data_IF_002683507041
#
_entry.id   IF_002683507041
#
_cell.length_a   1.000
_cell.length_b   1.000
_cell.length_c   1.000
_cell.angle_alpha   90.00
_cell.angle_beta   90.00
_cell.angle_gamma   90.00
#
_symmetry.space_group_name_H-M   'P 1'
#
loop_
_entity.id
_entity.type
_entity.pdbx_description
1 polymer ?
#
# COMPACT_ATOMS: atom_id res chain seq x y z
N UNK A 1 9.91 -27.02 -3.35
CA UNK A 1 11.29 -26.39 -4.43
C UNK A 1 10.95 -24.60 -4.20
N UNK A 2 12.23 -24.73 -4.65
CA UNK A 2 12.75 -22.74 -4.10
C UNK A 2 11.64 -22.16 -5.18
N UNK A 3 10.65 -20.73 -4.72
CA UNK A 3 9.94 -20.04 -5.64
C UNK A 3 11.17 -18.41 -5.79
N UNK A 4 11.38 -18.66 -7.42
CA UNK A 4 11.76 -16.67 -7.51
C UNK A 4 10.58 -15.62 -7.42
N UNK A 5 11.06 -14.88 -6.58
CA UNK A 5 10.11 -13.34 -6.42
C UNK A 5 10.65 -12.21 -6.43
N UNK A 6 10.03 -11.44 -6.55
CA UNK A 6 10.37 -9.64 -6.43
C UNK A 6 10.06 -8.98 -5.61
N UNK A 7 10.36 -8.01 -4.79
CA UNK A 7 9.70 -6.90 -4.33
C UNK A 7 8.43 -6.51 -4.72
N UNK A 8 8.57 -5.81 -5.65
CA UNK A 8 7.99 -5.29 -6.68
C UNK A 8 8.49 -5.14 -7.94
N UNK A 9 7.71 -3.78 -8.77
CA UNK A 9 8.37 -3.55 -9.90
C UNK A 9 8.62 -1.76 -10.58
N UNK A 10 9.56 -1.04 -10.77
CA UNK A 10 9.50 0.16 -10.94
C UNK A 10 8.60 0.97 -11.97
N UNK A 11 7.44 1.45 -10.98
CA UNK A 11 6.09 1.97 -12.31
C UNK A 11 6.91 2.95 -13.25
N UNK A 12 7.96 3.46 -12.89
CA UNK A 12 8.04 4.37 -14.05
C UNK A 12 7.54 4.35 -15.87
N UNK A 13 8.04 3.05 -15.90
CA UNK A 13 8.10 2.96 -17.22
C UNK A 13 9.47 3.13 -17.92
N UNK A 14 9.67 2.81 -19.17
CA UNK A 14 11.39 2.79 -19.79
C UNK A 14 11.16 4.47 -19.82
N UNK A 15 9.91 4.92 -20.75
CA UNK A 15 10.03 6.51 -21.31
C UNK A 15 9.72 7.17 -20.22
N UNK A 16 9.40 6.96 -18.90
CA UNK A 16 8.93 7.71 -17.82
C UNK A 16 7.45 7.87 -18.33
N UNK A 17 6.36 7.20 -18.88
CA UNK A 17 5.24 7.19 -18.97
C UNK A 17 4.13 7.18 -18.09
N UNK A 18 4.55 6.78 -16.75
CA UNK A 18 3.74 7.02 -15.88
C UNK A 18 4.31 8.45 -14.96
N UNK A 19 5.23 9.28 -15.42
CA UNK A 19 5.00 10.09 -14.95
C UNK A 19 4.61 11.31 -15.55
N UNK A 20 5.07 10.97 -17.15
CA UNK A 20 3.46 11.76 -17.88
C UNK A 20 2.49 11.67 -18.03
N UNK A 21 2.08 10.74 -17.58
CA UNK A 21 0.52 10.67 -17.24
C UNK A 21 0.26 11.63 -15.94
N UNK A 22 0.91 10.99 -15.10
CA UNK A 22 0.54 12.06 -13.93
C UNK A 22 0.40 13.37 -13.50
N UNK A 23 2.13 13.68 -14.38
CA UNK A 23 1.62 15.50 -14.86
C UNK A 23 0.73 15.98 -15.70
N UNK A 24 0.52 14.89 -16.89
CA UNK A 24 -0.84 15.60 -17.35
C UNK A 24 -1.75 15.85 -16.62
N UNK A 25 -2.47 14.70 -15.79
CA UNK A 25 -3.16 14.86 -14.73
C UNK A 25 -3.65 15.60 -13.68
N UNK A 26 -2.27 16.18 -13.43
CA UNK A 26 -2.22 17.49 -12.49
C UNK A 26 -2.61 18.42 -13.45
N UNK A 27 -2.23 19.00 -14.49
CA UNK A 27 -2.29 19.70 -15.74
C UNK A 27 -3.62 20.11 -16.23
N UNK A 28 -4.65 18.79 -15.80
CA UNK A 28 -5.75 18.72 -16.47
C UNK A 28 -5.56 18.78 -17.79
N UNK A 29 -4.78 18.30 -18.53
CA UNK A 29 -4.76 17.79 -19.86
C UNK A 29 -5.08 16.48 -20.13
N UNK A 30 -5.31 15.47 -19.16
CA UNK A 30 -5.34 13.98 -19.25
C UNK A 30 -6.65 14.08 -17.77
N UNK A 31 -7.84 12.65 -18.11
CA UNK A 31 -9.19 12.95 -17.97
C UNK A 31 -9.15 11.73 -16.87
N UNK A 32 -9.44 11.68 -15.53
CA UNK A 32 -9.41 10.71 -14.75
C UNK A 32 -9.60 9.31 -15.05
N UNK A 33 -10.69 8.87 -16.29
CA UNK A 33 -10.78 7.70 -17.22
C UNK A 33 -9.74 7.34 -17.68
N UNK A 34 -9.13 8.36 -18.33
CA UNK A 34 -7.58 7.96 -19.30
C UNK A 34 -6.24 7.55 -18.24
N UNK A 35 -6.58 8.72 -16.64
CA UNK A 35 -5.57 8.18 -16.21
C UNK A 35 -5.10 6.81 -15.81
N UNK A 36 -6.49 6.78 -15.18
CA UNK A 36 -6.95 4.83 -14.90
C UNK A 36 -6.41 3.90 -16.00
N UNK A 37 -7.16 3.93 -16.87
CA UNK A 37 -6.91 3.43 -18.55
C UNK A 37 -5.12 2.79 -18.74
N UNK A 38 -4.86 3.99 -18.79
CA UNK A 38 -3.62 4.26 -19.03
C UNK A 38 -2.57 3.38 -17.94
N UNK A 39 -2.92 3.86 -16.76
CA UNK A 39 -2.25 3.25 -15.51
C UNK A 39 -2.58 1.76 -15.36
N UNK A 40 -3.41 1.43 -15.44
CA UNK A 40 -4.28 -0.62 -15.63
C UNK A 40 -3.27 -0.58 -16.79
N UNK A 41 -2.74 -0.33 -17.94
CA UNK A 41 -2.53 -0.62 -19.29
C UNK A 41 -0.73 -0.69 -18.73
N UNK A 42 0.00 -0.25 -18.15
CA UNK A 42 1.10 -0.05 -17.31
C UNK A 42 1.53 -1.41 -16.83
N UNK A 43 0.32 -1.05 -15.89
CA UNK A 43 0.52 -2.56 -14.66
C UNK A 43 0.30 -4.23 -15.20
N UNK A 44 -0.42 -4.00 -16.24
CA UNK A 44 -0.31 -5.17 -17.28
C UNK A 44 0.92 -5.43 -17.81
N UNK A 45 1.54 -4.18 -18.18
CA UNK A 45 2.82 -4.82 -18.92
C UNK A 45 3.89 -4.88 -18.14
N UNK A 46 4.20 -4.48 -16.75
CA UNK A 46 4.84 -4.95 -15.79
C UNK A 46 4.73 -6.08 -14.69
N UNK A 47 3.38 -6.66 -14.85
CA UNK A 47 3.11 -7.99 -14.41
C UNK A 47 3.76 -9.05 -15.44
N UNK A 48 3.10 -8.84 -17.02
CA UNK A 48 3.54 -9.78 -17.50
C UNK A 48 4.76 -9.64 -18.09
N UNK A 49 5.97 -8.74 -18.09
CA UNK A 49 7.08 -8.34 -17.92
C UNK A 49 7.64 -9.75 -16.85
N UNK A 50 7.23 -9.49 -15.65
CA UNK A 50 7.79 -10.42 -14.55
C UNK A 50 7.44 -11.81 -15.20
N UNK A 51 6.35 -12.55 -15.21
CA UNK A 51 5.91 -13.37 -15.54
C UNK A 51 6.70 -14.12 -16.85
N UNK A 52 7.03 -13.04 -17.47
CA UNK A 52 7.64 -13.65 -19.19
C UNK A 52 9.19 -14.08 -18.54
N UNK A 53 9.91 -13.18 -17.25
CA UNK A 53 11.36 -13.37 -17.16
C UNK A 53 11.15 -14.64 -15.90
N UNK A 54 10.23 -15.37 -15.39
CA UNK A 54 9.99 -16.86 -15.48
C UNK A 54 9.73 -16.76 -13.51
N UNK A 55 9.45 -15.03 -12.83
CA UNK A 55 9.18 -15.55 -11.15
C UNK A 55 7.94 -16.17 -11.25
N UNK A 56 8.09 -16.92 -10.13
CA UNK A 56 7.49 -17.91 -9.40
C UNK A 56 5.56 -17.43 -8.55
N UNK A 57 6.49 -16.21 -8.07
CA UNK A 57 5.46 -15.33 -7.51
C UNK A 57 5.66 -13.84 -7.76
N UNK A 58 4.27 -13.42 -8.47
CA UNK A 58 4.71 -12.09 -8.87
C UNK A 58 3.91 -10.82 -8.28
N UNK A 59 4.79 -9.42 -7.71
CA UNK A 59 3.53 -8.92 -6.91
C UNK A 59 3.03 -8.03 -7.10
N UNK A 60 1.51 -7.97 -6.53
CA UNK A 60 0.72 -7.08 -6.81
C UNK A 60 -0.10 -5.91 -5.65
N UNK A 61 -0.09 -5.21 -6.30
CA UNK A 61 -0.31 -3.64 -5.33
C UNK A 61 0.63 -2.56 -4.86
N UNK A 62 2.13 -2.82 -5.53
CA UNK A 62 3.07 -2.80 -5.42
C UNK A 62 3.04 -1.03 -6.54
N UNK A 63 2.10 -1.43 -7.50
CA UNK A 63 1.95 -0.09 -8.91
C UNK A 63 1.00 0.82 -8.12
N UNK A 64 1.58 1.89 -7.24
CA UNK A 64 0.86 3.07 -6.93
C UNK A 64 1.18 4.43 -7.50
N UNK A 65 -0.26 5.18 -7.32
CA UNK A 65 -0.73 6.18 -7.84
C UNK A 65 0.55 7.37 -7.82
N UNK A 66 0.58 7.15 -7.26
CA UNK A 66 1.37 8.77 -6.23
C UNK A 66 2.60 7.36 -4.81
N UNK A 67 1.93 7.16 -3.75
CA UNK A 67 2.35 6.48 -2.34
C UNK A 67 1.97 5.19 -2.02
N UNK A 68 2.51 4.71 -1.69
CA UNK A 68 2.22 3.02 -1.33
C UNK A 68 1.54 3.41 0.31
N UNK A 69 2.40 4.34 0.95
CA UNK A 69 1.55 4.31 2.53
C UNK A 69 0.41 5.41 2.38
N UNK A 70 -0.07 6.38 1.27
CA UNK A 70 -1.18 7.67 0.96
C UNK A 70 -1.81 6.12 0.75
N UNK A 71 -2.05 4.96 -0.66
CA UNK A 71 -2.81 4.16 -0.86
C UNK A 71 -3.42 3.77 0.40
N UNK A 72 -2.84 3.25 1.42
CA UNK A 72 -3.28 2.24 2.59
C UNK A 72 -4.08 3.49 3.73
N UNK A 73 -3.43 4.66 3.57
CA UNK A 73 -4.37 6.27 4.15
C UNK A 73 -5.49 6.13 3.68
N UNK A 74 -5.55 6.39 2.64
CA UNK A 74 -6.74 6.24 1.72
C UNK A 74 -7.83 5.03 1.51
N UNK A 75 -7.02 4.06 1.55
CA UNK A 75 -8.00 2.79 2.10
C UNK A 75 -8.28 2.12 3.32
N UNK A 76 -7.57 2.68 4.38
CA UNK A 76 -8.41 2.84 5.81
C UNK A 76 -8.73 4.35 6.33
N UNK A 77 -9.35 4.81 5.40
CA UNK A 77 -9.50 6.15 5.82
C UNK A 77 -8.73 6.63 7.01
N UNK A 78 -7.97 6.79 6.99
CA UNK A 78 -6.23 7.86 7.61
C UNK A 78 -6.11 8.97 6.42
N UNK A 79 -7.81 9.91 6.29
CA UNK A 79 -7.47 11.29 6.16
C UNK A 79 -7.58 12.10 6.72
N UNK A 80 -6.68 12.94 6.60
CA UNK A 80 -6.47 14.23 7.70
C UNK A 80 -7.75 15.32 7.73
N UNK A 81 -7.91 15.91 8.90
CA UNK A 81 -8.81 16.46 9.44
C UNK A 81 -9.24 17.56 8.45
N UNK A 82 -8.70 18.21 7.79
CA UNK A 82 -8.65 18.98 6.57
C UNK A 82 -9.26 18.69 5.53
N UNK A 83 -9.68 17.49 5.19
CA UNK A 83 -9.84 17.10 4.19
C UNK A 83 -11.33 16.26 4.64
N UNK A 84 -11.59 16.00 5.80
CA UNK A 84 -12.86 15.20 5.87
C UNK A 84 -13.87 15.93 4.93
N UNK A 85 -14.87 14.95 5.12
CA UNK A 85 -16.09 14.95 4.51
C UNK A 85 -15.76 14.69 3.10
N UNK A 86 -14.82 15.21 2.26
CA UNK A 86 -14.89 15.13 0.78
C UNK A 86 -14.98 13.44 0.21
N UNK A 87 -15.30 13.83 -0.94
CA UNK A 87 -15.54 12.28 -1.46
C UNK A 87 -14.27 11.35 -1.63
N UNK A 88 -14.09 9.85 -1.49
CA UNK A 88 -12.85 9.50 -1.29
C UNK A 88 -12.59 8.99 -3.00
N UNK A 89 -11.69 10.13 -3.69
CA UNK A 89 -11.88 9.87 -4.99
C UNK A 89 -10.17 10.04 -5.29
N UNK A 90 -9.55 10.31 -6.55
CA UNK A 90 -8.30 10.63 -7.17
C UNK A 90 -7.58 12.36 -6.89
N UNK A 91 -8.59 12.83 -6.95
CA UNK A 91 -8.70 14.24 -6.60
C UNK A 91 -8.08 14.43 -5.04
N UNK A 92 -8.94 13.76 -4.19
CA UNK A 92 -8.64 13.65 -2.69
C UNK A 92 -7.27 13.01 -2.67
N UNK A 93 -7.17 12.06 -3.38
CA UNK A 93 -6.18 11.47 -3.27
C UNK A 93 -4.66 11.98 -3.12
N UNK A 94 -4.47 13.10 -4.60
CA UNK A 94 -3.62 14.03 -4.87
C UNK A 94 -3.17 14.80 -3.94
N UNK A 95 -4.50 15.52 -3.51
CA UNK A 95 -5.01 16.85 -2.85
C UNK A 95 -3.84 16.67 -1.45
N UNK A 96 -3.81 15.28 -0.52
CA UNK A 96 -3.49 14.87 0.51
C UNK A 96 -2.07 14.69 -0.01
N UNK A 97 -1.47 14.16 -1.03
CA UNK A 97 0.25 14.32 -1.24
C UNK A 97 0.28 15.33 -1.45
N UNK A 98 -0.78 16.77 -2.08
CA UNK A 98 0.37 17.99 -2.71
C UNK A 98 0.10 19.23 -2.26
N UNK A 99 -1.15 18.96 -1.54
CA UNK A 99 -2.15 20.18 -1.53
C UNK A 99 -3.22 20.79 -2.98
N UNK A 100 -3.64 21.75 -2.20
CA UNK A 100 -4.83 22.73 -2.94
C UNK A 100 -4.40 23.82 -2.95
N UNK A 101 -5.48 24.97 -3.12
CA UNK A 101 -5.57 26.51 -2.77
C UNK A 101 -6.46 26.67 -1.26
N UNK A 102 -6.97 25.59 -0.59
CA UNK A 102 -7.33 25.62 0.44
C UNK A 102 -6.83 25.16 1.83
N UNK A 103 -5.97 23.78 1.52
CA UNK A 103 -5.47 23.15 2.65
C UNK A 103 -3.82 22.59 1.66
N UNK A 104 -2.89 22.29 3.07
CA UNK A 104 -1.66 22.31 2.97
C UNK A 104 -1.54 20.22 2.59
N UNK A 105 -0.47 20.15 1.81
CA UNK A 105 -0.01 18.50 1.59
C UNK A 105 0.04 17.97 3.13
N UNK A 106 -0.01 17.06 3.29
CA UNK A 106 0.55 16.40 4.02
C UNK A 106 2.15 16.16 3.92
N UNK A 107 3.04 15.99 5.19
CA UNK A 107 4.13 16.29 5.16
C UNK A 107 5.02 14.68 4.39
N UNK A 108 6.17 15.20 3.57
CA UNK A 108 6.70 14.28 2.77
C UNK A 108 8.24 13.96 3.88
N UNK A 109 8.25 12.47 3.48
CA UNK A 109 9.37 12.07 4.37
C UNK A 109 10.07 11.16 3.68
N UNK A 110 11.33 10.86 4.29
CA UNK A 110 12.16 9.67 2.92
C UNK A 110 11.79 8.98 3.45
N UNK A 111 11.71 7.53 2.79
CA UNK A 111 11.29 5.62 3.17
C UNK A 111 12.42 5.32 4.10
N UNK A 112 12.93 5.43 4.85
CA UNK A 112 14.22 5.26 5.79
C UNK A 112 15.13 5.99 5.31
N UNK A 113 16.10 5.75 5.10
CA UNK A 113 17.53 6.04 4.31
C UNK A 113 17.52 6.01 2.97
N UNK A 114 16.54 6.03 2.41
CA UNK A 114 16.49 5.57 0.68
C UNK A 114 16.05 7.41 0.41
N UNK A 115 16.68 7.59 -1.32
CA UNK A 115 15.51 8.20 -1.99
C UNK A 115 14.14 8.32 -2.55
N UNK A 116 13.83 7.30 -1.91
CA UNK A 116 12.28 7.06 -2.23
C UNK A 116 11.72 8.23 -1.15
N UNK A 117 10.51 8.55 -1.17
CA UNK A 117 9.88 9.45 -0.05
C UNK A 117 8.33 8.92 -0.20
N UNK A 118 7.83 9.36 1.35
CA UNK A 118 6.39 8.70 1.27
C UNK A 118 5.44 10.10 1.68
N UNK A 119 4.12 9.76 1.93
CA UNK A 119 3.37 10.78 2.65
C UNK A 119 2.91 10.22 4.03
N UNK A 120 3.40 11.14 4.69
CA UNK A 120 3.31 11.07 6.17
C UNK A 120 1.74 10.74 6.66
N UNK A 121 1.54 9.42 7.15
CA UNK A 121 -0.47 9.22 7.59
C UNK A 121 -0.48 10.13 8.61
N UNK A 122 -1.43 11.06 9.04
CA UNK A 122 -1.60 11.61 10.36
C UNK A 122 -2.95 11.28 10.92
N UNK A 123 -3.10 11.00 12.51
CA UNK A 123 -3.43 10.18 12.73
C UNK A 123 -4.79 10.84 14.20
N UNK A 124 -4.42 12.10 14.13
CA UNK A 124 -5.47 13.21 14.59
C UNK A 124 -6.90 13.44 14.31
N UNK A 125 -7.60 12.76 15.32
CA UNK A 125 -8.99 12.69 15.09
C UNK A 125 -9.71 11.89 13.79
N UNK A 126 -8.91 11.05 13.12
CA UNK A 126 -9.02 10.07 12.46
C UNK A 126 -10.43 8.45 12.73
N UNK A 127 -10.98 8.19 11.83
CA UNK A 127 -11.75 6.95 12.39
C UNK A 127 -11.46 5.96 11.32
N UNK A 128 -10.79 4.99 11.45
CA UNK A 128 -10.14 3.73 10.75
C UNK A 128 -11.62 2.91 10.35
N UNK A 129 -11.62 3.15 8.71
CA UNK A 129 -12.91 1.94 8.15
C UNK A 129 -11.99 1.84 7.17
N UNK A 130 -12.44 0.71 6.32
CA UNK A 130 -12.28 0.17 5.08
C UNK A 130 -13.32 1.17 4.05
N UNK A 131 -12.17 2.30 2.98
CA UNK A 131 -12.95 2.68 2.13
C UNK A 131 -13.14 1.89 0.73
N UNK A 132 -12.12 1.28 0.93
CA UNK A 132 -12.35 0.91 -0.88
C UNK A 132 -11.81 -0.46 -0.80
N UNK A 133 -11.85 -1.60 -1.77
CA UNK A 133 -11.43 -2.95 -1.94
C UNK A 133 -10.11 -3.27 -2.64
N UNK A 134 -9.16 -1.96 -2.89
CA UNK A 134 -7.74 -1.07 -4.62
C UNK A 134 -7.21 -2.87 -4.13
N UNK A 135 -6.59 -3.32 -3.13
CA UNK A 135 -5.39 -4.35 -3.05
C UNK A 135 -6.66 -5.68 -3.82
N UNK A 136 -7.74 -6.11 -3.41
CA UNK A 136 -8.45 -6.89 -3.86
C UNK A 136 -8.62 -7.06 -5.62
N UNK A 137 -9.76 -5.86 -5.78
CA UNK A 137 -9.71 -5.58 -7.60
C UNK A 137 -8.16 -5.46 -8.05
N UNK A 138 -6.76 -5.56 -7.28
CA UNK A 138 -5.41 -5.59 -8.29
C UNK A 138 -5.38 -6.96 -8.06
N UNK A 139 -5.47 -7.56 -7.12
CA UNK A 139 -5.52 -8.86 -7.28
C UNK A 139 -6.20 -9.61 -7.86
N UNK A 140 -7.32 -9.86 -8.31
CA UNK A 140 -8.34 -9.88 -9.39
C UNK A 140 -7.70 -9.95 -10.53
N UNK A 141 -7.45 -8.49 -10.96
CA UNK A 141 -6.71 -8.07 -12.50
C UNK A 141 -5.67 -9.01 -12.82
N UNK A 142 -4.65 -9.05 -11.71
CA UNK A 142 -3.51 -9.87 -11.61
C UNK A 142 -3.83 -11.27 -12.20
N UNK A 143 -4.61 -12.00 -11.53
CA UNK A 143 -5.21 -13.31 -11.18
C UNK A 143 -5.48 -13.47 -13.12
N UNK A 144 -6.21 -12.93 -13.27
CA UNK A 144 -6.67 -13.49 -14.71
C UNK A 144 -4.85 -13.41 -15.82
N UNK A 145 -4.08 -12.46 -15.27
CA UNK A 145 -2.54 -12.46 -16.54
C UNK A 145 -2.47 -13.43 -15.86
N UNK A 146 -1.73 -14.04 -14.81
CA UNK A 146 -0.79 -14.83 -14.07
C UNK A 146 -1.49 -15.98 -13.22
N UNK A 147 -2.48 -15.85 -12.95
CA UNK A 147 -3.06 -17.23 -12.30
C UNK A 147 -2.64 -17.11 -10.62
N UNK A 148 -2.44 -18.18 -10.18
CA UNK A 148 -2.04 -18.22 -8.87
C UNK A 148 -0.80 -17.96 -8.24
N UNK A 149 0.31 -17.35 -9.73
CA UNK A 149 1.74 -16.61 -9.72
C UNK A 149 0.99 -15.47 -8.22
N UNK A 150 0.18 -14.77 -8.95
CA UNK A 150 -0.14 -13.16 -8.47
C UNK A 150 0.39 -13.51 -6.49
N UNK A 151 1.12 -12.29 -6.15
CA UNK A 151 1.26 -12.29 -4.98
C UNK A 151 0.48 -11.02 -4.13
N UNK A 152 -0.36 -10.71 -3.60
CA UNK A 152 -0.35 -9.42 -2.98
C UNK A 152 0.81 -9.13 -2.07
N UNK A 153 0.89 -7.77 -2.00
CA UNK A 153 1.61 -7.03 -1.07
C UNK A 153 1.26 -5.66 -0.71
N UNK A 154 1.35 -5.93 0.68
CA UNK A 154 0.57 -4.61 1.29
C UNK A 154 1.77 -3.99 2.67
N UNK A 155 2.15 -2.58 2.81
CA UNK A 155 2.75 -2.41 4.37
C UNK A 155 2.08 -3.21 5.13
N UNK A 156 3.03 -3.59 6.11
CA UNK A 156 2.48 -4.06 7.79
C UNK A 156 2.08 -2.93 8.52
N UNK A 157 1.08 -2.92 9.28
CA UNK A 157 0.72 -2.17 10.28
C UNK A 157 1.38 -1.45 11.47
N UNK A 158 2.03 -2.48 11.36
CA UNK A 158 3.81 -1.76 12.55
C UNK A 158 4.54 -0.84 11.82
N UNK A 159 5.06 -1.09 10.91
CA UNK A 159 5.27 -0.07 9.96
C UNK A 159 4.71 1.09 9.44
N UNK A 160 3.45 0.79 9.10
CA UNK A 160 2.70 1.86 8.62
C UNK A 160 2.10 3.10 9.98
N UNK A 161 2.10 2.82 11.32
CA UNK A 161 1.89 3.00 12.40
C UNK A 161 2.97 4.03 12.81
N UNK A 162 4.45 3.62 13.22
CA UNK A 162 5.71 3.83 13.23
C UNK A 162 6.12 4.94 12.22
N UNK A 163 5.59 4.87 11.43
CA UNK A 163 5.77 6.06 10.21
C UNK A 163 4.69 7.09 10.21
N UNK A 164 3.85 6.71 10.74
CA UNK A 164 2.79 8.07 11.32
C UNK A 164 3.65 9.50 11.77
N UNK A 165 2.58 10.37 12.01
CA UNK A 165 2.37 11.47 12.90
C UNK A 165 0.91 11.73 13.28
N UNK A 166 1.06 12.63 14.88
CA UNK A 166 0.09 13.24 15.50
C UNK A 166 -0.38 11.70 16.36
N UNK A 167 0.57 10.87 16.73
CA UNK A 167 0.56 9.62 17.71
C UNK A 167 1.27 10.71 19.30
N UNK A 168 0.28 10.17 20.28
CA UNK A 168 1.30 10.57 21.71
C UNK A 168 2.39 9.42 21.70
N UNK A 169 2.80 9.82 22.67
CA UNK A 169 4.05 8.20 23.14
C UNK A 169 3.37 7.43 23.94
N UNK A 170 3.77 6.09 23.50
CA UNK A 170 3.11 4.83 23.60
C UNK A 170 1.58 4.43 23.41
N UNK A 171 0.84 5.43 22.22
CA UNK A 171 -0.35 5.04 21.74
C UNK A 171 0.04 3.77 20.32
N UNK A 172 1.36 3.84 19.75
CA UNK A 172 1.30 3.05 18.67
C UNK A 172 0.65 1.26 18.92
N UNK A 173 0.71 1.00 19.73
CA UNK A 173 -0.04 -0.18 19.95
C UNK A 173 -1.52 -0.14 20.11
N UNK A 174 -2.20 0.86 20.63
CA UNK A 174 -3.28 0.74 20.50
C UNK A 174 -3.83 1.36 19.31
N UNK A 175 -3.09 2.04 18.29
CA UNK A 175 -3.13 2.19 16.95
C UNK A 175 -3.24 1.10 16.11
N UNK A 176 -2.26 0.38 16.35
CA UNK A 176 -1.50 -1.08 16.03
C UNK A 176 -3.17 -1.72 15.59
N UNK A 177 -3.64 -2.01 16.84
CA UNK A 177 -5.23 -2.87 17.06
C UNK A 177 -5.97 -2.06 16.64
N UNK A 178 -6.73 -0.98 16.44
CA UNK A 178 -7.86 -0.49 15.64
C UNK A 178 -7.10 -0.78 14.37
N UNK A 179 -6.20 -1.00 13.49
CA UNK A 179 -6.28 -1.51 12.39
C UNK A 179 -5.90 -2.84 11.93
N UNK A 180 -5.92 -3.54 13.34
CA UNK A 180 -5.83 -5.62 13.09
C UNK A 180 -7.07 -6.01 12.34
N UNK A 181 -8.28 -5.73 12.58
CA UNK A 181 -9.81 -6.02 12.04
C UNK A 181 -9.92 -5.71 10.70
N UNK A 182 -9.33 -4.62 9.93
CA UNK A 182 -9.37 -3.87 8.87
C UNK A 182 -8.59 -4.67 8.16
N UNK A 183 -6.88 -4.70 8.41
CA UNK A 183 -6.05 -5.88 7.70
C UNK A 183 -6.36 -6.99 7.73
N UNK A 184 -7.29 -7.85 8.72
CA UNK A 184 -7.80 -9.23 9.03
C UNK A 184 -8.80 -9.11 7.90
N UNK A 185 -9.75 -8.27 7.05
CA UNK A 185 -10.50 -8.41 6.46
C UNK A 185 -9.81 -8.11 5.06
N UNK A 186 -9.28 -7.73 4.96
CA UNK A 186 -8.24 -7.34 3.72
C UNK A 186 -7.67 -8.67 3.41
N UNK A 187 -7.15 -9.48 4.37
CA UNK A 187 -6.25 -10.29 4.33
C UNK A 187 -7.85 -11.66 3.66
N UNK A 188 -8.88 -12.07 4.28
CA UNK A 188 -9.85 -12.87 4.07
C UNK A 188 -9.96 -12.69 2.86
N UNK A 189 -10.52 -11.53 2.32
CA UNK A 189 -11.18 -11.07 1.07
C UNK A 189 -9.87 -11.34 0.09
N UNK A 190 -8.50 -11.82 -0.11
CA UNK A 190 -8.02 -12.33 -0.67
C UNK A 190 -7.44 -13.47 -0.81
N UNK A 191 -7.54 -14.16 0.53
CA UNK A 191 -8.01 -15.58 0.50
C UNK A 191 -8.86 -16.18 -0.32
N UNK A 192 -10.26 -15.71 -0.03
CA UNK A 192 -11.56 -15.93 -0.68
C UNK A 192 -11.54 -15.99 -2.17
N UNK A 193 -10.72 -14.50 -2.68
CA UNK A 193 -10.42 -14.75 -3.92
C UNK A 193 -9.41 -15.53 -4.40
N UNK A 194 -8.64 -16.47 -3.45
CA UNK A 194 -7.80 -17.36 -4.10
C UNK A 194 -6.43 -17.30 -3.91
N UNK A 195 -5.75 -16.26 -2.95
CA UNK A 195 -4.48 -15.59 -2.80
C UNK A 195 -3.99 -16.52 -1.78
N UNK A 196 -3.13 -17.95 -2.22
CA UNK A 196 -1.91 -18.55 -1.91
C UNK A 196 -1.06 -17.88 -0.66
N UNK A 197 -0.35 -16.65 -0.62
CA UNK A 197 0.38 -15.87 -0.27
C UNK A 197 0.29 -14.80 -0.49
N UNK A 198 0.54 -13.77 0.78
CA UNK A 198 0.57 -12.35 0.92
C UNK A 198 1.45 -12.23 1.40
N UNK A 199 2.44 -11.01 0.79
CA UNK A 199 3.78 -10.68 1.31
C UNK A 199 2.92 -9.41 2.32
N UNK A 200 3.69 -9.06 3.49
CA UNK A 200 3.45 -8.40 4.23
C UNK A 200 4.87 -7.26 4.27
N UNK A 201 5.03 -6.28 4.01
CA UNK A 201 6.65 -5.17 4.42
C UNK A 201 6.23 -4.82 5.78
N UNK A 202 7.29 -5.03 6.50
CA UNK A 202 7.52 -4.28 8.05
C UNK A 202 9.04 -4.33 8.11
N UNK A 203 9.50 -3.45 6.98
CA UNK A 203 11.03 -2.93 7.81
C UNK A 203 11.31 -1.75 8.67
N UNK A 204 9.94 -1.17 9.53
CA UNK A 204 10.94 -0.90 10.59
C UNK A 204 11.45 -1.86 11.33
N UNK A 205 11.27 -3.21 11.37
CA UNK A 205 12.17 -4.20 11.84
C UNK A 205 13.72 -4.42 12.02
N UNK A 206 14.11 -3.70 10.65
CA UNK A 206 15.89 -3.09 10.45
C UNK A 206 16.60 -2.36 11.42
N UNK A 207 15.38 -1.62 11.85
CA UNK A 207 16.09 -0.32 12.74
C UNK A 207 16.13 -0.69 14.35
N UNK A 208 16.81 0.17 14.80
CA UNK A 208 17.16 0.15 16.57
C UNK A 208 15.65 0.10 17.28
N UNK A 209 14.45 0.95 16.48
CA UNK A 209 12.95 1.56 17.34
C UNK A 209 12.13 0.30 16.78
N UNK A 210 12.73 -0.98 15.69
CA UNK A 210 12.01 -1.89 15.29
C UNK A 210 11.97 -3.23 16.35
N UNK A 211 13.05 -2.80 17.15
CA UNK A 211 13.52 -4.06 18.50
C UNK A 211 12.18 -3.80 19.56
N UNK A 212 11.55 -2.50 20.03
CA UNK A 212 10.48 -2.37 20.72
C UNK A 212 9.50 -3.08 20.63
N UNK A 213 8.87 -3.23 19.00
CA UNK A 213 7.76 -3.68 18.42
C UNK A 213 7.84 -5.60 18.22
N UNK A 214 8.47 -6.29 18.85
CA UNK A 214 9.06 -7.70 18.64
C UNK A 214 7.57 -8.56 19.24
N UNK A 215 7.64 -8.11 20.25
CA UNK A 215 6.14 -8.22 21.26
C UNK A 215 5.09 -8.26 20.61
N UNK A 216 4.45 -7.39 19.91
CA UNK A 216 3.43 -6.74 19.40
C UNK A 216 3.59 -7.39 17.97
N UNK A 217 4.70 -7.22 17.32
CA UNK A 217 4.96 -8.19 15.68
C UNK A 217 3.79 -9.70 16.40
N UNK A 218 4.56 -9.85 17.48
CA UNK A 218 4.13 -12.00 17.65
C UNK A 218 2.52 -12.20 17.80
N UNK A 219 2.22 -10.99 18.76
CA UNK A 219 0.16 -10.58 18.65
C UNK A 219 0.00 -10.66 17.61
N UNK A 220 0.43 -9.32 17.00
CA UNK A 220 -0.52 -9.13 15.72
C UNK A 220 -0.39 -10.30 14.74
N UNK A 221 0.61 -10.46 14.25
CA UNK A 221 0.87 -12.38 13.24
C UNK A 221 0.80 -13.02 13.12
N UNK A 222 0.44 -13.45 14.64
CA UNK A 222 -0.05 -14.45 14.85
C UNK A 222 -1.34 -14.94 15.32
N UNK A 223 -2.12 -13.69 15.17
CA UNK A 223 -3.64 -13.00 15.05
C UNK A 223 -4.04 -13.55 13.70
N UNK A 224 -3.07 -12.69 12.44
CA UNK A 224 -3.15 -13.03 11.05
C UNK A 224 -3.32 -14.50 10.65
N UNK A 225 -2.13 -15.09 11.35
CA UNK A 225 -2.28 -16.50 11.03
C UNK A 225 -3.19 -17.50 11.24
N UNK A 226 -3.90 -16.79 12.02
CA UNK A 226 -4.98 -17.87 12.92
C UNK A 226 -6.35 -17.50 11.97
N UNK A 227 -6.62 -16.05 11.84
CA UNK A 227 -7.50 -15.84 11.07
C UNK A 227 -7.96 -15.50 9.80
N UNK A 228 -7.10 -15.55 8.57
CA UNK A 228 -6.61 -15.37 7.44
C UNK A 228 -6.83 -16.77 6.55
N UNK A 229 -5.91 -18.22 7.35
CA UNK A 229 -5.31 -19.01 6.57
C UNK A 229 -4.70 -19.29 5.09
N UNK A 230 -3.56 -17.72 5.59
CA UNK A 230 -2.70 -17.50 4.10
C UNK A 230 -1.77 -18.02 4.48
N UNK A 231 -0.69 -18.38 3.64
CA UNK A 231 0.62 -18.02 3.87
C UNK A 231 1.45 -16.70 3.67
N UNK A 232 1.59 -16.08 4.58
CA UNK A 232 2.49 -14.68 4.95
C UNK A 232 3.73 -14.61 4.45
N UNK A 233 4.31 -14.09 3.62
CA UNK A 233 5.68 -13.79 3.72
C UNK A 233 6.32 -12.30 4.31
N UNK A 234 6.64 -12.11 5.24
CA UNK A 234 7.32 -11.38 6.17
C UNK A 234 8.67 -10.94 5.53
N UNK A 235 8.67 -9.61 4.85
CA UNK A 235 9.40 -8.83 4.39
C UNK A 235 10.15 -7.39 4.94
N UNK A 236 11.34 -7.64 5.52
CA UNK A 236 12.08 -6.41 6.29
C UNK A 236 12.80 -5.44 5.36
N UNK A 237 13.16 -6.12 4.17
CA UNK A 237 14.59 -5.76 2.81
C UNK A 237 15.22 -4.41 3.87
N UNK A 238 16.64 -4.29 3.59
CA UNK A 238 17.75 -3.32 3.64
C UNK A 238 18.53 -3.87 4.69
#
# INVERSE_FOLDING_TARGET
MTKISSLGYPRLGEKREWKKLIEGYWARNVRQNELFEEAGKLRREFIKKQFDAGLDLIPVGDFSLYDHILDLSVQFNIIPKRFEGREVDVDLFFDIARGNKDNVASALKKWFNTNYHYIVPEWKDVNPKLNNTRLLDLYKEAKEIVGDKAKPVITGPITYVALSSGLDEGELEKVVDKLVPLYTQVFKELVDAGASYIQVDEPIFVTDEGRNYIALAHKVYNHFNNEANAKFIFQTYF
#
